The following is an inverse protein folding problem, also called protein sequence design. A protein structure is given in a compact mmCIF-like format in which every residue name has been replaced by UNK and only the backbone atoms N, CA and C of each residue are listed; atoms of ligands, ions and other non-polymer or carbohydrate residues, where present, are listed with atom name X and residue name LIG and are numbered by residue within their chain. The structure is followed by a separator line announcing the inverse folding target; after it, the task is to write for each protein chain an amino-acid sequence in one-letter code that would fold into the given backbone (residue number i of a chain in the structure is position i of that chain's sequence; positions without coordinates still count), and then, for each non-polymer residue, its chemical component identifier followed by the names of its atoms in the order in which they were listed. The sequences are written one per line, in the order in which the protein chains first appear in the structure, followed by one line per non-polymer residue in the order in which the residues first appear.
data_IF_416135899652
#
_entry.id   IF_416135899652
#
_cell.length_a   1.000
_cell.length_b   1.000
_cell.length_c   1.000
_cell.angle_alpha   90.00
_cell.angle_beta   90.00
_cell.angle_gamma   90.00
#
_symmetry.space_group_name_H-M   'P 1'
#
loop_
_entity.id
_entity.type
_entity.pdbx_description
1 polymer ?
#
# COMPACT_ATOMS: atom_id res chain seq x y z
N UNK A 1 10.88 17.61 3.68
CA UNK A 1 10.28 16.62 4.33
C UNK A 1 9.21 15.64 3.74
N UNK A 2 9.30 14.33 4.75
CA UNK A 2 8.93 13.22 3.75
C UNK A 2 7.63 12.98 4.48
N UNK A 3 6.40 12.35 3.94
CA UNK A 3 5.33 12.23 4.60
C UNK A 3 5.61 10.61 5.32
N UNK A 4 4.87 10.62 6.34
CA UNK A 4 4.69 9.20 6.76
C UNK A 4 3.93 8.31 6.00
N UNK A 5 4.21 7.15 6.33
CA UNK A 5 4.08 5.79 5.38
C UNK A 5 3.46 4.86 6.17
N UNK A 6 1.95 4.78 6.44
CA UNK A 6 1.35 3.58 7.17
C UNK A 6 0.83 3.15 6.66
N UNK A 7 1.11 1.09 6.48
CA UNK A 7 0.46 0.55 6.16
C UNK A 7 -0.28 -0.50 7.14
N UNK A 8 -1.83 -0.18 6.50
CA UNK A 8 -2.53 -0.88 6.88
C UNK A 8 -2.96 -2.40 6.36
N UNK A 9 -2.47 -3.07 7.45
CA UNK A 9 -2.14 -4.55 6.80
C UNK A 9 -2.85 -6.28 8.22
N UNK A 10 -2.67 -6.81 7.06
CA UNK A 10 -2.99 -8.12 8.24
C UNK A 10 -1.55 -9.18 7.68
N UNK A 11 -0.96 -9.58 8.22
CA UNK A 11 0.85 -9.97 8.16
C UNK A 11 0.17 -11.03 7.41
N UNK A 12 -0.76 -11.92 7.78
CA UNK A 12 -0.18 -13.14 6.75
C UNK A 12 -0.97 -13.26 5.22
N UNK A 13 -1.67 -12.01 5.08
CA UNK A 13 -1.64 -11.57 3.49
C UNK A 13 -0.76 -11.70 2.90
N UNK A 14 -0.85 -12.47 1.41
CA UNK A 14 0.14 -12.53 0.15
C UNK A 14 0.19 -10.58 -0.03
N UNK A 15 -1.05 -10.68 -0.26
CA UNK A 15 -1.35 -8.85 -1.35
C UNK A 15 -0.09 -7.70 0.13
N UNK A 16 -0.95 -8.00 1.37
CA UNK A 16 0.49 -7.09 2.23
C UNK A 16 1.44 -7.39 2.04
N UNK A 17 1.74 -8.51 2.21
CA UNK A 17 3.63 -8.66 2.16
C UNK A 17 4.14 -8.34 1.22
N UNK A 18 3.41 -8.17 -0.38
CA UNK A 18 4.34 -7.72 -1.57
C UNK A 18 4.37 -6.55 -1.07
N UNK A 19 3.63 -5.44 -0.58
CA UNK A 19 3.94 -4.00 -0.58
C UNK A 19 5.30 -4.38 0.73
N UNK A 20 5.04 -4.74 1.63
CA UNK A 20 5.96 -4.92 2.62
C UNK A 20 7.10 -5.40 1.91
N UNK A 21 7.68 -6.22 1.18
CA UNK A 21 8.35 -6.43 0.21
C UNK A 21 8.55 -5.18 -0.58
N UNK A 22 8.23 -4.71 -1.84
CA UNK A 22 8.47 -3.67 -2.04
C UNK A 22 9.02 -2.25 -1.37
N UNK A 23 8.94 -2.14 0.00
CA UNK A 23 9.19 -0.97 0.76
C UNK A 23 10.51 -0.93 0.70
N UNK A 24 10.75 -2.75 1.21
CA UNK A 24 11.98 -3.13 1.57
C UNK A 24 12.87 -2.99 0.64
N UNK A 25 12.56 -3.76 -0.51
CA UNK A 25 13.31 -3.18 -1.85
C UNK A 25 14.01 -2.20 -2.31
N UNK A 26 13.41 -1.18 -1.68
CA UNK A 26 13.58 0.31 -2.44
C UNK A 26 13.69 1.54 -1.20
N UNK A 27 14.09 0.27 0.09
CA UNK A 27 14.69 1.18 1.32
C UNK A 27 13.94 2.31 2.24
N UNK A 28 12.37 2.14 1.37
CA UNK A 28 11.69 2.75 2.56
C UNK A 28 11.13 2.39 3.72
N UNK A 29 10.97 3.46 4.50
CA UNK A 29 10.37 2.60 5.74
C UNK A 29 8.59 2.97 5.86
N UNK A 30 7.99 1.72 6.44
CA UNK A 30 6.74 1.84 6.48
C UNK A 30 6.46 1.69 8.00
N UNK A 31 5.53 2.60 8.47
CA UNK A 31 4.61 2.06 9.64
C UNK A 31 3.67 0.94 9.55
N UNK A 32 4.07 0.47 10.40
CA UNK A 32 2.75 -1.06 10.36
C UNK A 32 1.45 -0.83 11.11
N UNK A 33 0.48 -0.77 11.00
CA UNK A 33 -1.04 -1.36 11.42
C UNK A 33 -1.77 -1.95 11.11
N UNK A 34 -1.52 -3.51 12.33
CA UNK A 34 -1.97 -4.71 12.25
C UNK A 34 -3.58 -4.47 12.24
N UNK A 35 -4.38 -5.36 11.41
CA UNK A 35 -5.76 -5.70 11.64
C UNK A 35 -5.92 -7.00 11.35
N UNK A 36 -6.92 -7.75 12.80
CA UNK A 36 -7.01 -8.94 12.47
C UNK A 36 -8.67 -9.38 11.81
N UNK A 37 -8.62 -9.80 10.57
CA UNK A 37 -9.26 -10.07 9.54
C UNK A 37 -10.61 -11.05 9.93
N UNK A 38 -10.06 -11.45 11.16
CA UNK A 38 -10.65 -13.00 11.49
C UNK A 38 -11.64 -12.54 12.68
N UNK A 39 -11.64 -11.25 13.37
CA UNK A 39 -12.34 -10.66 13.92
C UNK A 39 -12.64 -9.59 13.41
N UNK A 40 -12.73 -8.64 12.12
CA UNK A 40 -13.85 -7.87 11.32
C UNK A 40 -13.06 -6.67 11.93
N UNK A 41 -11.63 -6.48 12.22
CA UNK A 41 -11.56 -5.56 12.27
C UNK A 41 -11.15 -4.49 11.47
N UNK A 42 -11.17 -5.29 9.90
CA UNK A 42 -11.28 -3.65 8.73
C UNK A 42 -13.01 -3.86 8.53
N UNK A 43 -14.19 -4.10 9.48
CA UNK A 43 -15.58 -3.73 9.04
C UNK A 43 -16.02 -3.22 9.77
N UNK A 44 -15.10 -2.69 10.91
CA UNK A 44 -15.40 -1.32 12.08
C UNK A 44 -16.13 -0.15 11.49
N UNK A 45 -17.19 0.46 11.68
CA UNK A 45 -17.76 1.92 11.97
C UNK A 45 -15.76 2.63 11.25
N UNK A 46 -15.43 2.95 11.95
CA UNK A 46 -13.80 3.69 11.85
C UNK A 46 -13.10 3.23 10.61
N UNK A 47 -13.09 1.83 11.03
CA UNK A 47 -12.38 1.24 9.20
C UNK A 47 -12.65 1.65 8.26
N UNK A 48 -14.14 1.09 7.72
CA UNK A 48 -14.94 1.65 7.28
C UNK A 48 -14.82 2.93 6.39
N UNK A 49 -15.20 3.85 7.49
CA UNK A 49 -15.44 5.48 7.31
C UNK A 49 -13.91 6.16 6.61
N UNK A 50 -13.05 5.62 7.20
CA UNK A 50 -11.44 6.94 7.29
C UNK A 50 -10.51 6.07 6.83
N UNK A 51 -10.55 4.65 6.99
CA UNK A 51 -9.58 4.14 5.99
C UNK A 51 -9.60 3.21 4.57
N UNK A 52 -11.01 2.49 4.52
CA UNK A 52 -10.86 1.80 3.48
C UNK A 52 -12.75 1.31 3.15
N UNK A 53 -13.63 2.06 2.34
CA UNK A 53 -15.23 1.64 2.57
C UNK A 53 -15.37 0.64 1.79
N UNK A 54 -14.30 -0.10 1.40
CA UNK A 54 -14.43 -1.42 1.17
C UNK A 54 -14.37 -2.63 2.07
N UNK A 55 -13.68 -2.11 3.06
CA UNK A 55 -13.23 -3.22 4.28
C UNK A 55 -12.06 -3.77 3.74
N UNK A 56 -11.35 -3.53 3.47
CA UNK A 56 -10.25 -4.32 2.58
C UNK A 56 -8.98 -4.00 2.79
N UNK A 57 -8.03 -4.72 3.17
CA UNK A 57 -6.35 -4.28 3.29
C UNK A 57 -5.53 -5.56 2.32
N UNK A 58 -4.88 -4.68 1.65
CA UNK A 58 -3.54 -3.84 2.58
C UNK A 58 -4.17 -2.36 1.62
N UNK A 59 -3.90 -1.04 2.78
CA UNK A 59 -4.35 0.34 2.47
C UNK A 59 -2.58 0.72 2.83
N UNK A 60 -2.48 1.45 1.42
CA UNK A 60 -1.30 2.66 1.97
C UNK A 60 -1.56 4.03 1.87
N UNK A 61 -1.60 4.37 3.27
CA UNK A 61 -1.43 5.47 3.91
C UNK A 61 -0.57 6.58 3.65
N UNK A 62 -0.76 7.99 2.69
CA UNK A 62 0.62 8.63 2.44
C UNK A 62 -0.21 9.92 2.98
N UNK A 63 0.24 10.79 4.24
CA UNK A 63 -0.06 11.58 5.03
C UNK A 63 -1.49 11.30 5.30
N UNK A 64 -1.96 11.83 4.83
CA UNK A 64 -4.01 12.07 4.56
C UNK A 64 -4.35 11.51 3.81
N UNK A 65 -3.65 11.01 2.55
CA UNK A 65 -4.35 9.87 1.16
C UNK A 65 -4.22 8.84 1.64
N UNK A 66 -4.84 7.71 0.96
CA UNK A 66 -5.12 6.07 1.20
C UNK A 66 -4.98 5.46 -0.04
N UNK A 67 -4.08 4.60 -0.22
CA UNK A 67 -4.18 3.61 -1.64
C UNK A 67 -4.43 2.28 -1.30
N UNK A 68 -5.85 2.29 -1.55
CA UNK A 68 -6.31 0.85 -0.76
C UNK A 68 -5.86 -0.27 -2.15
N UNK A 69 -5.00 -0.13 -3.20
CA UNK A 69 -4.91 -1.26 -4.08
C UNK A 69 -3.42 -1.57 -4.00
N UNK A 70 -3.43 -3.01 -3.83
CA UNK A 70 -1.66 -3.33 -3.42
C UNK A 70 -1.06 -2.80 -4.50
N UNK A 71 -1.71 -3.45 -5.91
CA UNK A 71 -0.62 -3.09 -6.71
C UNK A 71 -0.28 -1.51 -7.35
N UNK A 72 -1.50 -0.76 -6.92
CA UNK A 72 -1.13 0.64 -6.69
C UNK A 72 -0.15 1.42 -5.47
N UNK A 73 -0.08 0.70 -4.38
CA UNK A 73 0.72 0.63 -3.52
C UNK A 73 1.93 0.87 -3.93
N UNK A 74 2.09 -1.11 -4.35
CA UNK A 74 3.98 -1.08 -4.78
C UNK A 74 3.90 -0.02 -5.84
N UNK A 75 3.28 0.41 -6.91
CA UNK A 75 3.46 1.70 -7.91
C UNK A 75 4.22 2.83 -7.06
N UNK A 76 3.55 2.83 -6.31
CA UNK A 76 3.84 4.21 -5.90
C UNK A 76 5.42 4.32 -5.33
N UNK A 77 5.02 3.32 -4.07
CA UNK A 77 6.78 2.70 -3.49
C UNK A 77 8.07 3.14 -4.60
N UNK A 78 7.73 2.34 -5.83
CA UNK A 78 8.74 1.86 -6.56
C UNK A 78 8.68 3.32 -7.51
N UNK A 79 8.27 3.88 -7.46
CA UNK A 79 7.80 5.41 -8.55
C UNK A 79 9.38 6.35 -8.33
N UNK A 80 10.06 6.21 -9.42
CA UNK A 80 11.48 6.90 -8.80
C UNK A 80 12.53 5.86 -9.02
N UNK A 81 12.35 4.45 -8.22
CA UNK A 81 13.31 3.59 -8.08
C UNK A 81 14.16 3.05 -9.28
N UNK A 82 15.00 1.89 -9.54
CA UNK A 82 14.97 1.46 -10.09
C UNK A 82 14.50 -0.12 -10.56
N UNK A 83 13.38 -0.26 -9.92
CA UNK A 83 12.40 -1.43 -10.09
C UNK A 83 11.30 -0.77 -11.34
N UNK A 84 11.28 0.40 -11.05
CA UNK A 84 10.10 1.01 -12.80
C UNK A 84 10.95 1.96 -13.26
N UNK A 85 11.37 1.63 -14.46
CA UNK A 85 12.40 3.12 -15.27
C UNK A 85 11.44 3.76 -15.36
N UNK A 86 11.88 4.97 -15.36
CA UNK A 86 10.88 6.32 -15.61
C UNK A 86 10.60 6.44 -17.42
N UNK A 87 11.32 6.36 -17.88
CA UNK A 87 10.53 6.76 -19.24
C UNK A 87 9.44 5.16 -19.65
N UNK A 88 9.45 3.94 -19.21
CA UNK A 88 8.85 3.15 -19.62
C UNK A 88 7.37 3.70 -18.35
N UNK A 89 7.54 3.68 -17.24
CA UNK A 89 6.39 4.49 -16.25
C UNK A 89 5.67 5.26 -17.15
N UNK A 90 6.20 6.54 -17.87
CA UNK A 90 5.57 7.61 -18.70
C UNK A 90 4.73 6.98 -19.87
N UNK A 91 5.70 6.08 -20.52
CA UNK A 91 5.66 5.64 -21.87
C UNK A 91 3.68 4.25 -21.58
N UNK A 92 3.89 4.19 -20.83
CA UNK A 92 3.27 3.21 -21.14
C UNK A 92 2.04 2.57 -19.80
N UNK A 93 1.64 3.71 -18.80
CA UNK A 93 1.43 3.93 -17.82
C UNK A 93 0.02 2.65 -17.77
N UNK A 94 -0.86 2.83 -18.42
CA UNK A 94 -1.92 2.01 -18.35
C UNK A 94 -1.56 0.54 -18.73
N UNK A 95 -0.24 0.26 -18.95
CA UNK A 95 -0.14 -1.20 -18.72
C UNK A 95 0.32 -1.58 -17.81
N UNK A 96 0.98 -0.95 -17.00
CA UNK A 96 1.86 -1.14 -15.53
C UNK A 96 1.01 -2.50 -14.65
N UNK A 97 2.04 -3.15 -14.39
CA UNK A 97 1.26 -3.97 -14.13
C UNK A 97 2.04 -4.68 -12.86
N UNK A 98 2.23 -5.13 -11.35
CA UNK A 98 3.19 -4.98 -10.31
C UNK A 98 2.92 -6.77 -9.66
#
# INVERSE_FOLDING_TARGET
MTEQLILHEYAASGNCYKVRLTAAIVGTHLERREYDIMKGETRTPQFLANVNSNGRIPVLQVGDRFIPESNAACFYLADGSPLVPENRFKSDRSHVVL
#
